data_IF_249067403227
#
_entry.id   IF_249067403227
#
_cell.length_a   1.000
_cell.length_b   1.000
_cell.length_c   1.000
_cell.angle_alpha   90.00
_cell.angle_beta   90.00
_cell.angle_gamma   90.00
#
_symmetry.space_group_name_H-M   'P 1'
#
loop_
_entity.id
_entity.type
_entity.pdbx_description
1 polymer ?
#
# COMPACT_ATOMS: atom_id res chain seq x y z
N UNK A 1 33.59 -47.48 7.15
CA UNK A 1 32.26 -47.17 8.12
C UNK A 1 32.71 -46.17 9.06
N UNK A 2 33.65 -45.62 9.28
CA UNK A 2 34.08 -44.43 9.78
C UNK A 2 33.82 -42.67 9.20
N UNK A 3 34.09 -43.38 7.84
CA UNK A 3 33.97 -41.90 6.99
C UNK A 3 32.94 -41.47 6.59
N UNK A 4 31.99 -42.21 6.96
CA UNK A 4 30.15 -42.33 6.60
C UNK A 4 29.59 -41.81 8.12
N UNK A 5 30.06 -42.35 9.03
CA UNK A 5 29.84 -41.48 10.37
C UNK A 5 30.47 -40.25 11.08
N UNK A 6 31.27 -40.03 10.07
CA UNK A 6 32.11 -38.45 10.71
C UNK A 6 31.15 -37.89 9.63
N UNK A 7 30.92 -37.92 8.41
CA UNK A 7 30.23 -37.47 7.83
C UNK A 7 28.29 -36.93 8.36
N UNK A 8 28.09 -37.70 9.12
CA UNK A 8 26.67 -37.73 9.22
C UNK A 8 26.73 -37.18 10.70
N UNK A 9 27.53 -37.37 11.77
CA UNK A 9 28.20 -35.96 12.94
C UNK A 9 28.59 -35.17 12.42
N UNK A 10 28.87 -34.46 11.16
CA UNK A 10 29.48 -33.12 10.71
C UNK A 10 28.22 -32.25 9.98
N UNK A 11 27.46 -33.25 9.34
CA UNK A 11 25.65 -32.99 9.06
C UNK A 11 24.70 -32.35 10.15
N UNK A 12 24.90 -33.20 10.99
CA UNK A 12 24.05 -33.38 12.61
C UNK A 12 24.76 -31.94 13.43
N UNK A 13 25.58 -31.78 13.59
CA UNK A 13 26.83 -30.39 13.91
C UNK A 13 26.12 -28.97 12.88
N UNK A 14 26.42 -29.39 11.72
CA UNK A 14 25.94 -28.17 10.53
C UNK A 14 24.14 -27.65 11.16
N UNK A 15 23.45 -28.99 10.87
CA UNK A 15 21.93 -28.55 11.38
C UNK A 15 21.86 -27.88 13.05
N UNK A 16 22.46 -28.16 13.85
CA UNK A 16 22.91 -28.01 14.92
C UNK A 16 23.13 -26.39 15.12
N UNK A 17 23.94 -26.00 14.51
CA UNK A 17 24.24 -24.50 14.10
C UNK A 17 23.17 -23.38 13.46
N UNK A 18 22.80 -24.58 12.68
CA UNK A 18 21.59 -23.85 11.65
C UNK A 18 20.03 -23.72 12.74
N UNK A 19 19.76 -24.07 13.70
CA UNK A 19 19.28 -23.95 14.47
C UNK A 19 19.10 -23.26 15.59
N UNK A 20 20.58 -22.78 16.16
CA UNK A 20 21.35 -21.75 17.08
C UNK A 20 21.15 -21.02 16.75
N UNK A 21 21.72 -19.95 15.59
CA UNK A 21 20.93 -19.14 14.77
C UNK A 21 19.64 -18.50 15.24
N UNK A 22 19.53 -17.70 16.61
CA UNK A 22 18.22 -16.81 16.41
C UNK A 22 17.72 -16.56 15.02
N UNK A 23 16.37 -17.19 14.83
CA UNK A 23 15.65 -16.30 13.74
C UNK A 23 15.46 -14.98 14.27
N UNK A 24 16.07 -14.27 12.85
CA UNK A 24 15.65 -12.69 12.97
C UNK A 24 14.30 -12.26 14.21
N UNK A 25 14.13 -11.91 15.19
CA UNK A 25 13.29 -11.96 16.03
C UNK A 25 12.96 -10.42 15.31
N UNK A 26 12.21 -10.88 13.93
CA UNK A 26 11.36 -9.68 13.67
C UNK A 26 10.36 -9.34 14.73
N UNK A 27 10.89 -8.35 15.58
CA UNK A 27 9.95 -7.61 16.87
C UNK A 27 8.49 -6.99 16.12
N UNK A 28 7.61 -7.93 15.46
CA UNK A 28 6.22 -7.42 14.87
C UNK A 28 5.77 -7.28 16.13
N UNK A 29 5.82 -5.72 15.88
CA UNK A 29 5.54 -4.83 16.78
C UNK A 29 3.41 -4.72 16.67
N UNK A 30 2.72 -4.67 17.33
CA UNK A 30 1.09 -4.84 17.45
C UNK A 30 0.97 -3.75 17.52
N UNK A 31 -0.32 -3.55 17.13
CA UNK A 31 -0.86 -2.13 16.99
C UNK A 31 -0.80 -0.69 18.34
N UNK A 32 -0.18 -0.24 17.49
CA UNK A 32 0.03 1.22 18.19
C UNK A 32 1.74 1.08 18.49
N UNK A 33 2.52 -0.08 18.15
CA UNK A 33 3.89 -1.01 18.64
C UNK A 33 5.06 0.05 17.70
N UNK A 34 5.91 0.73 18.06
CA UNK A 34 6.87 1.10 17.41
C UNK A 34 7.56 0.27 16.26
N UNK A 35 7.45 1.36 15.40
CA UNK A 35 8.22 0.31 14.13
C UNK A 35 9.27 1.45 13.48
N UNK A 36 9.68 0.94 12.49
CA UNK A 36 11.16 1.69 11.78
C UNK A 36 10.96 1.83 9.99
N UNK A 37 10.96 -0.03 9.91
CA UNK A 37 10.31 -0.73 8.40
C UNK A 37 9.16 -1.45 8.23
N UNK A 38 8.63 -1.12 7.21
CA UNK A 38 7.09 -2.15 6.77
C UNK A 38 7.22 -3.18 7.21
N UNK A 39 8.30 -4.06 7.48
CA UNK A 39 8.36 -5.48 8.32
C UNK A 39 8.34 -5.98 9.54
N UNK A 40 8.53 -4.36 10.29
CA UNK A 40 8.73 -4.38 11.87
C UNK A 40 6.89 -4.51 12.35
N UNK A 41 5.88 -4.61 11.51
CA UNK A 41 4.67 -4.58 11.92
C UNK A 41 3.90 -6.21 11.44
N UNK A 42 3.54 -6.29 12.58
CA UNK A 42 2.52 -7.64 12.75
C UNK A 42 1.48 -8.55 11.26
N UNK A 43 1.27 -9.11 10.93
CA UNK A 43 0.15 -9.56 9.98
C UNK A 43 0.07 -8.75 8.83
N UNK A 44 -1.17 -7.89 8.65
CA UNK A 44 -1.18 -7.45 7.33
C UNK A 44 -1.27 -5.46 7.94
N UNK A 45 -0.71 -5.36 8.89
CA UNK A 45 -0.76 -3.57 9.47
C UNK A 45 0.76 -2.89 9.13
N UNK A 46 0.74 -1.73 8.84
CA UNK A 46 1.44 -0.91 8.08
C UNK A 46 1.85 -0.08 9.05
N UNK A 47 3.26 0.08 8.77
CA UNK A 47 4.03 1.39 9.65
C UNK A 47 4.39 2.90 8.95
N UNK A 48 3.63 3.51 10.33
CA UNK A 48 3.18 4.88 9.43
C UNK A 48 3.72 6.28 10.81
N UNK A 49 4.06 6.71 10.55
CA UNK A 49 4.94 7.99 11.78
C UNK A 49 5.71 6.88 13.21
N UNK A 50 5.94 5.90 12.39
CA UNK A 50 6.75 5.46 13.83
C UNK A 50 5.72 4.19 14.46
N UNK A 51 4.52 3.98 13.88
CA UNK A 51 3.73 3.45 14.61
C UNK A 51 3.06 2.14 13.84
N UNK A 52 2.73 0.83 14.16
CA UNK A 52 2.10 -0.09 13.24
C UNK A 52 0.38 0.17 13.41
N UNK A 53 -0.39 0.34 12.58
CA UNK A 53 -1.56 0.83 12.04
C UNK A 53 -1.98 0.18 11.40
N UNK A 54 -3.70 -0.38 10.92
CA UNK A 54 -4.43 -0.94 10.35
C UNK A 54 -4.01 -0.38 8.58
N UNK A 55 -4.26 -1.38 8.15
CA UNK A 55 -4.07 -1.34 6.24
C UNK A 55 -5.69 -0.32 6.12
N UNK A 56 -6.18 0.50 5.83
CA UNK A 56 -7.13 1.39 5.66
C UNK A 56 -7.42 0.74 4.02
N UNK A 57 -6.70 0.32 2.98
CA UNK A 57 -7.43 -0.26 1.64
C UNK A 57 -7.53 -1.44 1.91
N UNK A 58 -7.55 -2.37 2.39
CA UNK A 58 -7.81 -3.60 2.84
C UNK A 58 -9.38 -4.02 4.10
N UNK A 59 -9.33 -2.74 4.95
CA UNK A 59 -10.42 -2.78 5.72
C UNK A 59 -9.98 -3.57 7.10
N UNK A 60 -9.17 -4.04 7.30
CA UNK A 60 -8.61 -5.22 8.14
C UNK A 60 -9.08 -4.33 9.80
N UNK A 61 -9.66 -4.58 10.98
CA UNK A 61 -10.18 -3.87 12.25
C UNK A 61 -9.48 -4.44 12.75
N UNK A 62 -8.14 -4.79 13.23
CA UNK A 62 -6.96 -5.30 13.64
C UNK A 62 -6.88 -4.27 15.23
N UNK A 63 -6.62 -3.15 14.94
CA UNK A 63 -6.43 -2.09 15.39
C UNK A 63 -7.43 -1.47 16.36
N UNK A 64 -8.64 -1.65 15.50
CA UNK A 64 -10.32 -0.54 16.05
C UNK A 64 -10.78 -1.59 17.40
N UNK A 65 -9.71 -2.52 17.95
CA UNK A 65 -10.58 -2.23 18.99
C UNK A 65 -9.97 -1.27 20.06
N UNK A 66 -9.16 0.00 19.49
CA UNK A 66 -8.74 0.91 20.54
C UNK A 66 -9.58 2.03 20.39
N UNK A 67 -9.70 2.86 21.73
CA UNK A 67 -10.92 4.32 21.16
C UNK A 67 -10.36 5.27 20.52
N UNK A 68 -11.51 6.02 19.48
CA UNK A 68 -11.29 6.79 18.45
C UNK A 68 -10.23 7.99 18.76
N UNK A 69 -9.20 8.41 17.90
CA UNK A 69 -8.32 9.50 17.78
C UNK A 69 -8.77 9.83 16.86
N UNK A 70 -9.08 11.53 16.55
CA UNK A 70 -9.60 12.32 15.62
C UNK A 70 -8.62 12.80 14.75
N UNK A 71 -8.76 11.79 13.75
CA UNK A 71 -7.32 11.88 13.01
C UNK A 71 -8.41 12.23 10.91
N UNK A 72 -7.98 13.23 10.76
CA UNK A 72 -8.17 13.25 9.08
C UNK A 72 -10.30 13.08 8.67
N UNK A 73 -10.74 13.98 8.10
CA UNK A 73 -11.85 13.44 7.46
C UNK A 73 -11.39 12.85 6.07
N UNK A 74 -11.67 11.40 6.10
CA UNK A 74 -11.75 10.42 4.82
C UNK A 74 -12.31 11.27 3.76
N UNK A 75 -11.58 11.01 2.34
CA UNK A 75 -12.16 11.72 1.00
C UNK A 75 -13.79 10.27 1.01
N UNK A 76 -14.63 11.29 0.66
CA UNK A 76 -16.04 9.83 0.35
C UNK A 76 -16.70 10.73 -0.48
N UNK A 77 -17.01 9.82 -1.25
CA UNK A 77 -18.23 10.11 -1.88
C UNK A 77 -19.12 10.98 -1.80
N UNK A 78 -19.21 12.15 -2.98
CA UNK A 78 -19.93 13.33 -2.54
C UNK A 78 -21.55 12.80 -3.29
N UNK A 79 -21.77 11.73 -3.77
CA UNK A 79 -22.83 11.75 -4.28
C UNK A 79 -22.50 10.31 -5.29
N UNK A 80 -24.07 10.09 -6.46
CA UNK A 80 -23.41 8.84 -7.38
C UNK A 80 -24.25 9.49 -8.56
N UNK A 81 -23.69 8.92 -9.83
CA UNK A 81 -24.07 9.25 -11.30
C UNK A 81 -24.48 7.79 -12.31
N UNK A 82 -25.52 7.90 -12.80
CA UNK A 82 -26.29 6.79 -13.46
C UNK A 82 -25.67 6.32 -14.75
N UNK A 83 -25.65 5.69 -15.39
CA UNK A 83 -24.49 5.58 -17.10
C UNK A 83 -25.26 3.58 -17.35
N UNK A 84 -25.93 3.79 -18.26
CA UNK A 84 -25.58 2.26 -18.87
C UNK A 84 -26.62 1.65 -17.49
N UNK A 85 -27.50 1.51 -16.71
CA UNK A 85 -28.29 0.93 -15.74
C UNK A 85 -27.17 0.84 -14.54
N UNK A 86 -25.89 1.60 -14.80
CA UNK A 86 -25.25 1.15 -13.36
C UNK A 86 -24.86 2.32 -12.59
N UNK A 87 -24.63 2.32 -11.57
CA UNK A 87 -24.44 3.36 -10.21
C UNK A 87 -22.73 3.80 -9.95
N UNK A 88 -22.13 4.95 -10.38
CA UNK A 88 -20.77 5.43 -10.48
C UNK A 88 -20.91 6.44 -9.25
N UNK A 89 -20.08 6.21 -8.30
CA UNK A 89 -19.72 7.42 -7.50
C UNK A 89 -18.77 8.68 -8.38
N UNK A 90 -19.20 9.80 -7.43
CA UNK A 90 -18.96 11.13 -7.90
C UNK A 90 -17.90 11.99 -6.55
N UNK A 91 -16.83 12.51 -6.58
CA UNK A 91 -16.17 12.76 -5.88
C UNK A 91 -15.44 14.01 -6.36
N UNK A 92 -15.40 14.72 -5.18
CA UNK A 92 -14.92 16.31 -5.16
C UNK A 92 -13.73 16.21 -4.12
N UNK A 93 -12.93 15.25 -4.22
CA UNK A 93 -11.68 15.12 -3.56
C UNK A 93 -10.95 13.58 -3.56
N UNK A 94 -9.90 13.95 -3.50
CA UNK A 94 -8.66 12.69 -3.81
C UNK A 94 -8.06 12.43 -2.48
N UNK A 95 -7.39 11.23 -2.08
CA UNK A 95 -6.06 11.33 -0.84
C UNK A 95 -5.52 11.95 -1.40
N UNK A 96 -4.51 12.18 0.25
CA UNK A 96 -4.22 12.78 0.63
C UNK A 96 -2.75 12.66 -0.62
N UNK A 97 -2.09 13.85 -1.37
CA UNK A 97 -0.67 13.73 -1.86
C UNK A 97 0.50 13.48 -1.19
N UNK A 98 1.35 12.97 -1.39
CA UNK A 98 2.37 12.40 -0.85
C UNK A 98 3.67 12.34 -1.13
N UNK A 99 4.94 12.51 -0.53
CA UNK A 99 6.03 11.71 -1.67
C UNK A 99 5.70 10.61 -2.23
N UNK A 100 5.25 9.57 -1.81
CA UNK A 100 4.83 8.10 -3.13
C UNK A 100 3.23 8.00 -2.61
N UNK A 101 2.63 9.10 -3.60
CA UNK A 101 1.32 8.86 -3.83
C UNK A 101 1.01 7.56 -5.10
N UNK A 102 -0.07 6.84 -4.29
CA UNK A 102 -0.80 5.40 -4.53
C UNK A 102 -1.42 6.06 -5.94
N UNK A 103 -1.78 5.65 -7.12
CA UNK A 103 -2.45 5.90 -8.01
C UNK A 103 -2.82 4.95 -9.23
N UNK A 104 -3.87 4.80 -9.59
CA UNK A 104 -3.97 3.55 -10.94
C UNK A 104 -4.01 4.18 -12.28
N UNK A 105 -3.09 3.80 -13.03
CA UNK A 105 -2.91 4.38 -14.62
C UNK A 105 -3.85 4.04 -15.25
N UNK A 106 -4.49 4.85 -15.96
CA UNK A 106 -5.11 4.14 -16.92
C UNK A 106 -4.66 5.26 -18.32
N UNK A 107 -5.19 4.65 -19.31
CA UNK A 107 -5.00 5.17 -20.90
C UNK A 107 -5.75 6.11 -21.61
N UNK A 108 -5.40 7.44 -21.98
CA UNK A 108 -6.31 8.34 -22.34
C UNK A 108 -6.08 8.80 -23.76
N UNK A 109 -6.27 9.41 -24.74
CA UNK A 109 -6.55 9.88 -25.73
C UNK A 109 -6.34 11.47 -25.56
N UNK A 110 -5.81 12.05 -25.81
CA UNK A 110 -5.24 13.66 -25.55
C UNK A 110 -5.37 14.53 -27.55
N UNK A 111 -5.32 13.61 -28.13
CA UNK A 111 -6.14 14.46 -29.60
C UNK A 111 -7.40 14.79 -29.20
N UNK A 112 -7.93 14.70 -30.77
CA UNK A 112 -9.01 15.36 -31.12
C UNK A 112 -10.14 14.39 -31.00
N UNK A 113 -10.60 13.80 -29.69
CA UNK A 113 -11.41 12.83 -29.85
C UNK A 113 -12.59 13.91 -28.80
N UNK A 114 -12.79 14.49 -27.80
CA UNK A 114 -13.42 15.44 -26.91
C UNK A 114 -13.32 17.21 -27.11
N UNK A 115 -13.20 17.27 -25.90
CA UNK A 115 -12.43 19.35 -25.69
C UNK A 115 -11.58 19.04 -25.38
N UNK A 116 -10.29 20.08 -25.31
CA UNK A 116 -8.92 20.76 -25.18
C UNK A 116 -8.83 20.46 -23.83
N UNK A 117 -7.48 19.86 -23.40
CA UNK A 117 -7.08 19.75 -22.59
C UNK A 117 -7.26 21.20 -21.38
N UNK A 118 -8.30 20.79 -20.29
CA UNK A 118 -8.14 21.94 -19.28
C UNK A 118 -7.01 23.30 -18.78
N UNK A 119 -5.84 22.84 -18.38
CA UNK A 119 -4.69 23.39 -18.35
C UNK A 119 -4.16 24.97 -19.44
N UNK A 120 -4.39 24.52 -20.68
CA UNK A 120 -3.74 25.31 -21.58
C UNK A 120 -4.69 25.24 -22.85
N UNK A 121 -6.26 24.80 -22.50
CA UNK A 121 -7.09 25.10 -23.87
C UNK A 121 -6.54 24.13 -25.61
N UNK A 122 -5.49 23.46 -25.11
CA UNK A 122 -5.12 23.19 -26.20
C UNK A 122 -5.27 21.52 -26.37
N UNK A 123 -5.39 20.88 -27.53
CA UNK A 123 -5.02 19.14 -27.12
C UNK A 123 -3.51 18.97 -27.68
N UNK A 124 -3.10 17.47 -27.04
CA UNK A 124 -1.53 16.96 -27.65
C UNK A 124 -1.77 15.94 -27.82
N UNK A 125 -0.47 15.46 -28.81
CA UNK A 125 -0.28 14.71 -29.15
C UNK A 125 0.11 13.22 -28.05
N UNK A 126 -0.46 12.09 -28.59
CA UNK A 126 -0.42 11.00 -27.63
C UNK A 126 0.74 10.72 -27.03
N UNK A 127 2.72 11.18 -27.94
CA UNK A 127 3.55 10.89 -28.30
C UNK A 127 3.84 11.34 -26.75
N UNK A 128 3.43 12.79 -26.24
CA UNK A 128 3.69 13.61 -25.13
C UNK A 128 3.76 13.04 -23.67
N UNK A 129 4.59 13.10 -23.05
CA UNK A 129 4.58 12.97 -21.54
C UNK A 129 3.65 13.16 -20.79
N UNK A 130 2.27 13.21 -21.27
CA UNK A 130 1.47 14.17 -20.36
C UNK A 130 -0.11 13.14 -19.73
N UNK A 131 -0.04 13.91 -18.62
CA UNK A 131 -1.25 13.07 -17.70
C UNK A 131 -2.50 14.44 -17.06
N UNK A 132 -3.67 13.54 -16.99
CA UNK A 132 -4.82 14.37 -16.72
C UNK A 132 -4.96 13.64 -15.20
N UNK A 133 -5.30 13.96 -13.98
CA UNK A 133 -5.50 13.84 -12.46
C UNK A 133 -6.84 13.85 -12.07
N UNK A 134 -7.30 12.73 -11.26
CA UNK A 134 -8.46 12.86 -10.65
C UNK A 134 -8.79 14.21 -10.08
N UNK A 135 -10.37 14.54 -9.51
CA UNK A 135 -10.54 16.29 -9.11
C UNK A 135 -9.95 15.66 -7.37
N UNK A 136 -9.42 17.05 -7.17
CA UNK A 136 -8.64 16.63 -5.82
C UNK A 136 -9.28 17.41 -4.73
#
# INVERSE_FOLDING_TARGET
MERVVILMMASLMLMLVLTSFPLPSIAVSSCNGPCTTMDDCGGQMICINGRCTDDPEVGTHICTNSPPSLSGRSCQPSGTMYCEGKSYPKYQCSPPVTSWTRATLTENDFSEGGGPSECDDNYHSNSEHIVALSTG
#
